data_IF_474614903835
#
_entry.id   IF_474614903835
#
_cell.length_a   1.000
_cell.length_b   1.000
_cell.length_c   1.000
_cell.angle_alpha   90.00
_cell.angle_beta   90.00
_cell.angle_gamma   90.00
#
_symmetry.space_group_name_H-M   'P 1'
#
loop_
_entity.id
_entity.type
_entity.pdbx_description
1 polymer ?
#
# COMPACT_ATOMS: atom_id res chain seq x y z
N UNK A 1 -2.86 -7.01 11.43
CA UNK A 1 -1.70 -6.49 11.98
C UNK A 1 -0.37 -6.89 11.16
N UNK A 2 -0.64 -7.95 10.14
CA UNK A 2 0.64 -8.74 9.53
C UNK A 2 1.13 -7.75 8.14
N UNK A 3 0.05 -7.07 7.32
CA UNK A 3 0.38 -6.65 6.31
C UNK A 3 0.25 -4.92 5.72
N UNK A 4 0.08 -4.51 7.10
CA UNK A 4 0.58 -2.66 7.34
C UNK A 4 2.21 -3.22 7.53
N UNK A 5 2.74 -3.94 8.91
CA UNK A 5 3.88 -4.19 9.27
C UNK A 5 4.62 -4.37 8.06
N UNK A 6 4.35 -5.24 7.10
CA UNK A 6 5.12 -5.58 5.90
C UNK A 6 4.80 -4.08 4.99
N UNK A 7 4.08 -3.85 4.77
CA UNK A 7 4.32 -2.29 3.94
C UNK A 7 5.04 -1.80 4.14
N UNK A 8 5.34 -0.95 5.66
CA UNK A 8 6.76 -0.21 6.18
C UNK A 8 7.78 -1.13 6.06
N UNK A 9 7.82 -2.18 6.26
CA UNK A 9 9.47 -2.78 5.86
C UNK A 9 9.53 -2.90 4.62
N UNK A 10 8.76 -3.41 3.62
CA UNK A 10 8.78 -3.13 2.32
C UNK A 10 10.18 -1.76 1.75
N UNK A 11 9.20 -0.43 2.59
CA UNK A 11 9.36 0.76 2.23
C UNK A 11 10.48 1.14 2.59
N UNK A 12 11.20 0.46 3.72
CA UNK A 12 12.60 0.92 4.67
C UNK A 12 13.25 -0.04 3.98
N UNK A 13 13.32 -0.93 3.04
CA UNK A 13 14.04 -1.66 2.45
C UNK A 13 14.46 -0.92 1.27
N UNK A 14 13.18 -0.43 0.39
CA UNK A 14 13.08 0.32 -0.88
C UNK A 14 13.95 1.79 -1.07
N UNK A 15 13.69 2.17 0.51
CA UNK A 15 14.45 3.71 0.34
C UNK A 15 15.60 3.33 2.12
N UNK A 16 16.16 2.87 1.89
CA UNK A 16 16.77 2.22 2.52
C UNK A 16 18.82 3.13 2.61
N UNK A 17 18.73 3.95 3.73
CA UNK A 17 20.09 4.67 4.44
C UNK A 17 20.99 3.78 3.61
N UNK A 18 22.44 4.36 2.89
CA UNK A 18 23.70 3.42 3.33
C UNK A 18 24.70 4.79 3.59
N UNK A 19 25.36 4.54 4.51
CA UNK A 19 25.85 5.33 5.15
C UNK A 19 27.81 5.08 4.38
N UNK A 20 28.05 6.80 4.27
CA UNK A 20 29.76 6.19 4.07
C UNK A 20 30.49 6.06 5.23
N UNK A 21 31.58 4.53 4.69
CA UNK A 21 32.20 4.27 5.98
C UNK A 21 33.38 5.61 5.70
N UNK A 22 33.49 6.07 6.68
CA UNK A 22 34.64 7.04 6.92
C UNK A 22 34.16 9.02 6.34
N UNK A 23 33.31 9.06 5.88
CA UNK A 23 32.61 10.35 5.88
C UNK A 23 32.29 10.94 7.42
N UNK A 24 32.72 12.28 7.64
CA UNK A 24 32.64 13.23 8.62
C UNK A 24 31.26 12.70 9.20
N UNK A 25 31.15 13.18 10.83
CA UNK A 25 30.10 13.50 11.28
C UNK A 25 28.73 14.53 10.77
N UNK A 26 28.42 14.88 8.96
CA UNK A 26 27.74 15.40 8.84
C UNK A 26 26.70 14.20 7.93
N UNK A 27 25.66 14.42 8.18
CA UNK A 27 24.62 13.55 7.98
C UNK A 27 24.12 13.48 6.66
N UNK A 28 24.84 14.22 5.55
CA UNK A 28 24.78 14.22 4.18
C UNK A 28 25.64 13.45 3.74
N UNK A 29 26.12 12.36 4.45
CA UNK A 29 27.48 11.79 3.59
C UNK A 29 26.70 10.22 3.59
N UNK A 30 25.96 10.34 2.70
CA UNK A 30 25.18 8.51 2.43
C UNK A 30 24.20 8.81 1.64
N UNK A 31 23.89 7.47 0.74
CA UNK A 31 23.18 7.44 -0.61
C UNK A 31 21.57 7.02 -0.60
N UNK A 32 20.87 7.11 -0.41
CA UNK A 32 19.13 6.59 -0.43
C UNK A 32 19.23 5.83 -1.25
N UNK A 33 18.76 3.96 -1.24
CA UNK A 33 18.36 3.66 -1.96
C UNK A 33 17.89 2.08 -1.97
N UNK A 34 17.51 1.32 -3.12
CA UNK A 34 17.28 -0.27 -2.56
C UNK A 34 18.24 -1.09 -2.07
N UNK A 35 17.86 -1.77 -0.38
CA UNK A 35 18.44 -2.71 -0.59
C UNK A 35 17.91 -3.85 0.06
N UNK A 36 18.64 -4.68 -1.24
CA UNK A 36 17.97 -5.83 -1.37
C UNK A 36 17.84 -6.93 -0.42
N UNK A 37 19.45 -6.73 0.27
CA UNK A 37 19.81 -8.22 1.47
C UNK A 37 18.98 -7.92 2.89
N UNK A 38 18.64 -6.36 2.97
CA UNK A 38 17.90 -6.20 4.01
C UNK A 38 16.08 -6.64 3.71
N UNK A 39 16.05 -6.63 2.29
CA UNK A 39 14.66 -7.21 1.80
C UNK A 39 14.42 -8.62 2.07
N UNK A 40 15.79 -9.38 1.57
CA UNK A 40 15.80 -10.95 1.95
C UNK A 40 15.48 -11.19 2.89
N UNK A 41 16.92 -10.67 4.08
CA UNK A 41 16.48 -10.37 5.42
C UNK A 41 15.08 -10.73 6.06
N UNK A 42 14.27 -9.96 5.78
CA UNK A 42 13.23 -10.17 6.42
C UNK A 42 11.63 -10.57 5.23
N UNK A 43 12.17 -11.12 4.33
CA UNK A 43 11.07 -11.92 3.29
C UNK A 43 11.31 -12.98 2.54
N UNK A 44 12.99 -13.15 2.93
CA UNK A 44 13.05 -14.71 2.28
C UNK A 44 12.80 -15.42 3.19
N UNK A 45 12.28 -16.80 2.55
CA UNK A 45 11.52 -17.91 3.47
C UNK A 45 12.84 -18.77 3.97
N UNK A 46 13.85 -18.56 3.14
CA UNK A 46 15.36 -19.16 4.29
C UNK A 46 15.17 -18.14 5.37
N UNK A 47 15.66 -17.13 5.59
CA UNK A 47 15.81 -16.52 6.79
C UNK A 47 14.44 -15.93 7.64
N UNK A 48 13.71 -16.35 7.12
CA UNK A 48 12.10 -15.42 7.87
C UNK A 48 11.64 -17.44 8.27
N UNK A 49 12.06 -18.84 7.95
CA UNK A 49 10.74 -19.99 8.69
C UNK A 49 9.93 -20.16 7.88
N UNK A 50 10.33 -19.66 6.50
CA UNK A 50 9.06 -19.74 5.36
C UNK A 50 8.01 -18.83 5.79
N UNK A 51 7.63 -17.78 7.01
CA UNK A 51 6.82 -16.91 7.28
C UNK A 51 6.78 -15.68 6.21
N UNK A 52 8.28 -14.86 5.59
CA UNK A 52 7.96 -14.16 4.44
C UNK A 52 7.29 -13.89 3.57
N UNK A 53 7.27 -15.24 2.90
CA UNK A 53 5.60 -15.12 1.71
C UNK A 53 4.47 -15.18 2.11
N UNK A 54 4.02 -15.57 3.63
CA UNK A 54 2.83 -15.59 3.69
C UNK A 54 2.43 -13.63 4.33
N UNK A 55 3.82 -13.13 4.46
CA UNK A 55 3.28 -11.64 4.89
C UNK A 55 2.93 -10.67 3.55
N UNK A 56 3.86 -11.51 2.72
CA UNK A 56 3.98 -10.50 1.43
C UNK A 56 2.49 -11.20 1.11
N UNK A 57 2.12 -12.19 1.07
CA UNK A 57 0.50 -12.40 0.51
C UNK A 57 -0.58 -11.42 1.53
N UNK A 58 -0.22 -11.31 3.08
CA UNK A 58 -1.28 -10.57 3.44
C UNK A 58 -0.91 -8.93 3.21
N UNK A 59 0.07 -8.71 2.80
CA UNK A 59 0.14 -6.77 2.15
C UNK A 59 -0.83 -7.01 0.71
N UNK A 60 -0.61 -7.94 -0.13
CA UNK A 60 -1.63 -8.08 -1.74
C UNK A 60 -3.35 -8.61 -0.91
N UNK A 61 -3.45 -9.03 0.19
CA UNK A 61 -4.53 -8.94 0.84
C UNK A 61 -4.97 -7.38 1.45
N UNK A 62 -4.54 -6.89 1.85
CA UNK A 62 -4.84 -5.35 2.88
C UNK A 62 -4.90 -4.30 1.19
N UNK A 63 -3.99 -4.55 0.40
CA UNK A 63 -4.21 -4.16 -1.26
C UNK A 63 -5.81 -3.97 -1.91
N UNK A 64 -5.89 -5.39 -1.67
CA UNK A 64 -7.30 -5.95 -2.17
C UNK A 64 -8.23 -5.19 -1.65
N UNK A 65 -8.01 -5.63 -0.05
CA UNK A 65 -9.76 -4.72 0.86
C UNK A 65 -9.68 -3.36 0.58
N UNK A 66 -8.28 -2.62 0.36
CA UNK A 66 -8.40 -1.17 0.48
C UNK A 66 -8.97 -0.41 -0.78
N UNK A 67 -8.43 -1.19 -2.16
CA UNK A 67 -9.24 -0.81 -3.69
C UNK A 67 -11.17 -1.73 -3.31
N UNK A 68 -11.20 -2.61 -2.64
CA UNK A 68 -12.46 -2.57 -2.46
C UNK A 68 -13.05 -1.63 -2.07
N UNK A 69 -12.50 -1.17 -0.45
CA UNK A 69 -13.13 0.16 0.33
C UNK A 69 -13.16 1.16 -0.83
N UNK A 70 -12.38 1.75 -1.38
CA UNK A 70 -12.42 2.61 -2.23
C UNK A 70 -13.18 2.79 -3.19
N UNK A 71 -13.53 1.33 -4.01
CA UNK A 71 -14.66 1.21 -5.34
C UNK A 71 -15.65 1.82 -4.65
N UNK A 72 -16.28 0.44 -3.42
CA UNK A 72 -17.55 1.15 -3.24
C UNK A 72 -18.13 2.22 -2.19
N UNK A 73 -16.80 3.26 -2.09
CA UNK A 73 -17.20 4.58 -1.64
C UNK A 73 -17.06 5.42 -3.16
N UNK A 74 -17.00 4.79 -4.07
CA UNK A 74 -17.01 5.59 -5.63
C UNK A 74 -18.07 6.41 -5.59
N UNK A 75 -19.32 6.74 -5.41
CA UNK A 75 -20.47 7.38 -5.39
C UNK A 75 -20.09 8.48 -4.56
N UNK A 76 -19.68 7.81 -3.23
CA UNK A 76 -19.54 9.43 -2.43
C UNK A 76 -18.04 10.45 -2.64
N UNK A 77 -17.15 9.93 -3.28
CA UNK A 77 -15.84 10.31 -4.01
C UNK A 77 -16.41 11.19 -4.44
N UNK A 78 -17.29 10.45 -6.07
CA UNK A 78 -17.89 11.44 -6.88
C UNK A 78 -18.72 12.67 -6.61
N UNK A 79 -19.03 12.48 -5.27
CA UNK A 79 -20.20 13.65 -4.86
C UNK A 79 -19.24 14.93 -4.73
N UNK A 80 -18.40 14.75 -3.91
CA UNK A 80 -16.86 15.21 -3.42
C UNK A 80 -17.05 16.40 -3.89
N UNK A 81 -16.77 17.80 -3.71
CA UNK A 81 -15.58 18.93 -3.99
C UNK A 81 -14.51 18.86 -3.36
N UNK A 82 -14.09 18.44 -4.11
CA UNK A 82 -12.01 18.71 -4.00
C UNK A 82 -11.83 20.37 -4.22
N UNK A 83 -11.71 20.77 -2.60
CA UNK A 83 -11.25 22.56 -2.66
C UNK A 83 -9.71 22.18 -1.74
N UNK A 84 -8.47 22.49 -2.61
CA UNK A 84 -7.06 22.86 -2.63
C UNK A 84 -6.78 24.03 -2.93
N UNK A 85 -7.62 25.20 -3.17
CA UNK A 85 -7.60 26.59 -3.45
C UNK A 85 -6.95 26.64 -4.91
N UNK A 86 -6.74 25.83 -5.52
CA UNK A 86 -6.44 25.91 -7.06
C UNK A 86 -7.48 25.08 -7.71
N UNK A 87 -8.21 25.83 -8.22
CA UNK A 87 -9.43 25.46 -9.53
C UNK A 87 -8.81 23.88 -10.54
N UNK A 88 -7.62 24.46 -10.91
CA UNK A 88 -7.07 23.25 -11.76
C UNK A 88 -6.91 21.85 -10.98
N UNK A 89 -6.17 22.05 -9.81
CA UNK A 89 -5.78 20.58 -8.90
C UNK A 89 -7.33 20.25 -8.90
N UNK A 90 -8.33 20.80 -8.36
CA UNK A 90 -9.61 20.58 -8.02
C UNK A 90 -10.39 19.70 -9.05
N UNK A 91 -10.12 20.26 -10.04
CA UNK A 91 -11.04 19.51 -11.22
C UNK A 91 -9.75 18.38 -11.64
N UNK A 92 -8.75 18.06 -11.93
CA UNK A 92 -7.71 17.70 -11.95
C UNK A 92 -8.04 16.14 -11.04
N UNK A 93 -7.83 16.49 -9.94
CA UNK A 93 -8.26 15.43 -8.36
C UNK A 93 -9.58 14.36 -9.05
N UNK A 94 -10.72 15.34 -9.30
CA UNK A 94 -12.24 14.92 -9.69
C UNK A 94 -12.04 14.01 -10.72
N UNK A 95 -11.39 13.99 -11.78
CA UNK A 95 -10.68 13.54 -13.26
C UNK A 95 -10.42 12.09 -13.09
N UNK A 96 -9.22 12.31 -11.99
CA UNK A 96 -8.11 11.43 -11.94
C UNK A 96 -9.09 10.18 -11.04
N UNK A 97 -9.87 9.97 -9.87
CA UNK A 97 -10.63 9.78 -9.44
C UNK A 97 -11.72 8.82 -10.72
N UNK A 98 -12.81 9.73 -11.58
CA UNK A 98 -13.46 9.35 -12.46
C UNK A 98 -13.22 8.66 -13.82
N UNK A 99 -11.66 8.85 -13.99
CA UNK A 99 -11.78 8.67 -15.34
C UNK A 99 -10.39 7.74 -15.53
N UNK A 100 -9.92 7.62 -14.66
CA UNK A 100 -8.63 6.73 -13.90
C UNK A 100 -8.93 5.61 -13.00
N UNK A 101 -8.99 6.15 -11.51
CA UNK A 101 -8.59 5.25 -10.82
C UNK A 101 -10.24 4.26 -10.60
N UNK A 102 -11.48 4.76 -10.44
CA UNK A 102 -12.31 4.23 -10.83
C UNK A 102 -12.58 3.52 -12.18
N UNK A 103 -12.47 3.49 -12.99
CA UNK A 103 -12.65 2.72 -14.37
C UNK A 103 -11.24 1.28 -14.54
N UNK A 104 -9.99 1.56 -13.54
CA UNK A 104 -9.40 0.63 -13.53
C UNK A 104 -9.84 -0.59 -12.18
N UNK A 105 -10.36 0.31 -11.24
CA UNK A 105 -10.36 -0.81 -10.46
C UNK A 105 -11.84 -2.11 -11.01
N UNK A 106 -12.59 -1.22 -11.63
CA UNK A 106 -13.78 -1.46 -12.33
C UNK A 106 -14.01 -3.21 -12.69
N UNK A 107 -12.96 -3.52 -13.66
CA UNK A 107 -12.45 -4.94 -13.66
C UNK A 107 -12.38 -5.41 -12.53
N UNK A 108 -11.68 -5.53 -11.64
CA UNK A 108 -11.93 -5.84 -10.56
C UNK A 108 -12.94 -6.39 -9.24
N UNK A 109 -13.54 -5.49 -9.56
CA UNK A 109 -14.68 -5.10 -8.09
C UNK A 109 -15.42 -6.94 -8.48
N UNK A 110 -15.71 -7.21 -9.82
CA UNK A 110 -16.10 -8.32 -9.53
C UNK A 110 -15.98 -10.00 -9.15
N UNK A 111 -14.63 -9.94 -8.77
CA UNK A 111 -13.67 -10.73 -8.22
C UNK A 111 -13.10 -10.92 -6.86
N UNK A 112 -14.01 -10.14 -6.26
CA UNK A 112 -13.87 -9.63 -4.63
C UNK A 112 -15.41 -10.55 -4.40
N UNK A 113 -15.37 -11.89 -3.64
CA UNK A 113 -15.72 -12.83 -2.73
C UNK A 113 -16.13 -12.36 -2.07
N UNK A 114 -17.03 -11.12 -1.53
CA UNK A 114 -17.53 -10.52 0.01
C UNK A 114 -17.67 -11.78 0.90
N UNK A 115 -17.94 -13.01 1.05
CA UNK A 115 -18.09 -13.88 1.92
C UNK A 115 -16.95 -14.55 2.74
N UNK A 116 -15.45 -14.20 1.03
CA UNK A 116 -14.19 -14.66 1.64
C UNK A 116 -13.27 -13.28 2.62
N UNK A 117 -13.89 -11.73 2.21
CA UNK A 117 -13.31 -10.90 2.58
C UNK A 117 -14.06 -10.11 3.87
N UNK A 118 -15.24 -10.40 3.98
CA UNK A 118 -15.88 -10.37 5.08
C UNK A 118 -16.69 -11.19 5.33
N UNK A 119 -16.20 -12.43 6.48
CA UNK A 119 -17.10 -13.28 7.06
C UNK A 119 -17.69 -12.68 8.18
N UNK A 120 -18.81 -12.52 7.99
CA UNK A 120 -20.51 -11.93 8.90
C UNK A 120 -20.16 -12.87 10.40
N UNK A 121 -18.61 -12.12 11.15
CA UNK A 121 -18.93 -12.89 12.40
C UNK A 121 -20.16 -11.63 13.54
N UNK A 122 -21.07 -12.17 12.93
CA UNK A 122 -22.23 -11.67 14.09
C UNK A 122 -21.17 -11.67 15.55
N UNK A 123 -21.11 -10.86 16.00
CA UNK A 123 -20.95 -10.63 17.48
C UNK A 123 -22.10 -10.72 18.40
N UNK A 124 -22.33 -12.38 18.65
CA UNK A 124 -23.11 -12.50 19.62
C UNK A 124 -23.34 -11.94 20.51
N UNK A 125 -23.98 -11.22 20.86
CA UNK A 125 -23.72 -9.93 22.23
C UNK A 125 -24.87 -10.72 23.51
#
# INVERSE_FOLDING_TARGET
HAGLHSSISIHLCAQYFFPIVGGGYSRSDGRWGPNLDEFKRRFDPETTGNEGPAWLKNLYFIYLIELRAIYKARDYLQSQTYFTGNQTDDIHTKELLSDSLFKEIEPFANYFNENDLFKNEQLKI
#
